data_IF_881882476245
#
_entry.id   IF_881882476245
#
_cell.length_a   1.000
_cell.length_b   1.000
_cell.length_c   1.000
_cell.angle_alpha   90.00
_cell.angle_beta   90.00
_cell.angle_gamma   90.00
#
_symmetry.space_group_name_H-M   'P 1'
#
loop_
_entity.id
_entity.type
_entity.pdbx_description
1 polymer ?
#
# COMPACT_ATOMS: atom_id res chain seq x y z
N UNK A 1 21.62 -1.79 -10.16
CA UNK A 1 20.43 -2.28 -9.75
C UNK A 1 20.65 -3.39 -9.61
N UNK A 2 21.26 -4.62 -9.90
CA UNK A 2 21.25 -5.62 -9.13
C UNK A 2 21.55 -6.00 -7.58
N UNK A 3 22.44 -4.36 -7.12
CA UNK A 3 22.54 -4.40 -5.29
C UNK A 3 21.76 -4.08 -4.93
N UNK A 4 20.17 -3.80 -5.31
CA UNK A 4 18.90 -3.13 -5.12
C UNK A 4 18.07 -4.56 -4.59
N UNK A 5 18.27 -5.55 -5.33
CA UNK A 5 17.31 -6.83 -4.73
C UNK A 5 18.63 -7.89 -4.39
N UNK A 6 19.50 -8.08 -3.31
CA UNK A 6 19.82 -8.97 -2.82
C UNK A 6 19.44 -10.20 -2.55
N UNK A 7 17.77 -10.51 -2.47
CA UNK A 7 17.61 -11.36 -2.13
C UNK A 7 16.29 -11.90 -2.73
N UNK A 8 15.81 -10.97 -4.23
CA UNK A 8 14.88 -11.40 -5.12
C UNK A 8 15.23 -12.77 -5.94
N UNK A 9 16.62 -12.71 -6.21
CA UNK A 9 17.35 -13.60 -7.00
C UNK A 9 17.83 -14.96 -6.34
N UNK A 10 17.72 -15.07 -4.91
CA UNK A 10 17.23 -16.41 -4.25
C UNK A 10 16.05 -17.01 -3.97
N UNK A 11 14.96 -16.11 -4.05
CA UNK A 11 13.64 -16.79 -3.68
C UNK A 11 12.92 -16.60 -4.86
N UNK A 12 12.55 -15.98 -6.16
CA UNK A 12 12.14 -15.36 -7.22
C UNK A 12 10.51 -15.50 -6.89
N UNK A 13 10.45 -14.54 -5.36
CA UNK A 13 8.63 -15.17 -4.95
C UNK A 13 8.36 -13.53 -5.50
N UNK A 14 6.86 -13.50 -6.46
CA UNK A 14 6.12 -12.52 -6.54
C UNK A 14 5.30 -12.76 -5.66
N UNK A 15 4.87 -11.34 -5.02
CA UNK A 15 3.79 -11.10 -3.82
C UNK A 15 2.55 -11.29 -4.48
N UNK A 16 1.66 -12.84 -4.44
CA UNK A 16 0.61 -12.96 -4.68
C UNK A 16 -0.67 -12.82 -3.27
N UNK A 17 -0.67 -11.73 -2.87
CA UNK A 17 -1.27 -11.50 -1.53
C UNK A 17 -3.18 -12.42 -1.65
N UNK A 18 -3.49 -12.67 -3.11
CA UNK A 18 -4.58 -13.35 -3.67
C UNK A 18 -4.42 -14.86 -3.81
N UNK A 19 -4.29 -15.98 -3.37
CA UNK A 19 -4.07 -17.08 -3.77
C UNK A 19 -5.15 -17.57 -4.64
N UNK A 20 -6.45 -17.08 -5.08
CA UNK A 20 -7.10 -17.19 -6.50
C UNK A 20 -6.51 -17.63 -7.53
N UNK A 21 -6.89 -18.41 -8.28
CA UNK A 21 -6.13 -18.79 -9.72
C UNK A 21 -6.66 -17.47 -10.90
N UNK A 22 -7.50 -17.03 -10.92
CA UNK A 22 -7.88 -15.90 -11.70
C UNK A 22 -6.66 -14.98 -11.16
N UNK A 23 -6.54 -14.38 -10.03
CA UNK A 23 -5.05 -13.34 -10.10
C UNK A 23 -3.97 -13.70 -9.87
N UNK A 24 -4.01 -15.42 -9.90
CA UNK A 24 -2.45 -16.04 -9.91
C UNK A 24 -2.35 -16.21 -11.40
N UNK A 25 -3.50 -16.18 -12.43
CA UNK A 25 -3.27 -16.25 -14.03
C UNK A 25 -3.08 -15.12 -14.37
N UNK A 26 -3.63 -14.12 -13.74
CA UNK A 26 -3.52 -12.43 -14.28
C UNK A 26 -2.11 -11.98 -14.24
N UNK A 27 -1.62 -12.22 -12.90
CA UNK A 27 0.19 -11.62 -12.33
C UNK A 27 0.96 -12.73 -13.19
N UNK A 28 0.69 -13.97 -13.53
CA UNK A 28 2.03 -14.82 -13.95
C UNK A 28 1.79 -14.40 -15.24
N UNK A 29 0.41 -14.22 -16.33
CA UNK A 29 1.08 -13.78 -17.78
C UNK A 29 1.76 -12.49 -18.43
N UNK A 30 1.69 -11.47 -16.96
CA UNK A 30 2.11 -10.31 -17.59
C UNK A 30 4.03 -10.44 -17.65
N UNK A 31 4.29 -10.12 -18.38
CA UNK A 31 5.95 -10.01 -18.99
C UNK A 31 6.58 -9.63 -17.54
N UNK A 32 7.49 -10.62 -17.30
CA UNK A 32 8.20 -9.97 -15.48
C UNK A 32 9.09 -9.83 -16.13
N UNK A 33 10.27 -9.10 -17.24
CA UNK A 33 11.50 -8.50 -17.26
C UNK A 33 10.71 -6.86 -17.55
N UNK A 34 9.59 -6.67 -18.17
CA UNK A 34 8.75 -5.35 -18.47
C UNK A 34 8.19 -4.73 -16.87
N UNK A 35 7.68 -5.98 -15.89
CA UNK A 35 7.22 -5.76 -14.55
C UNK A 35 8.61 -4.96 -13.79
N UNK A 36 9.49 -5.78 -13.50
CA UNK A 36 11.00 -5.73 -12.98
C UNK A 36 11.39 -4.30 -13.43
N UNK A 37 11.38 -3.84 -14.76
CA UNK A 37 12.63 -2.78 -15.12
C UNK A 37 11.87 -1.56 -14.41
N UNK A 38 9.58 -1.92 -14.58
CA UNK A 38 8.88 -0.58 -14.28
C UNK A 38 9.22 -0.51 -13.10
N UNK A 39 9.34 -1.63 -11.62
CA UNK A 39 9.91 -1.51 -10.07
C UNK A 39 11.25 -0.70 -10.38
N UNK A 40 12.42 -1.44 -10.66
CA UNK A 40 13.58 -0.96 -11.09
C UNK A 40 13.88 0.46 -11.56
N UNK A 41 13.15 1.20 -12.34
CA UNK A 41 13.31 2.40 -12.11
C UNK A 41 12.58 3.41 -11.46
N UNK A 42 11.69 3.11 -11.13
CA UNK A 42 11.17 3.62 -9.74
C UNK A 42 11.49 3.67 -8.90
N UNK A 43 12.63 2.92 -8.20
CA UNK A 43 13.37 2.87 -7.30
C UNK A 43 14.99 3.56 -7.17
N UNK A 44 15.15 3.58 -8.60
CA UNK A 44 16.23 3.87 -8.78
C UNK A 44 16.74 5.21 -8.47
N UNK A 45 16.03 6.29 -8.17
CA UNK A 45 16.21 7.45 -7.58
C UNK A 45 15.90 7.76 -5.86
N UNK A 46 15.56 6.79 -5.07
CA UNK A 46 15.79 6.62 -3.80
C UNK A 46 16.82 6.74 -2.79
N UNK A 47 18.25 6.44 -3.10
CA UNK A 47 19.40 6.78 -2.63
C UNK A 47 19.46 8.25 -2.94
N UNK A 48 18.89 9.27 -3.45
CA UNK A 48 19.36 10.65 -3.60
C UNK A 48 18.01 11.40 -3.10
N UNK A 49 17.03 10.79 -2.18
CA UNK A 49 15.47 11.20 -1.45
C UNK A 49 16.42 11.99 0.01
N UNK A 50 15.65 13.10 0.05
CA UNK A 50 15.43 14.23 1.20
C UNK A 50 14.58 14.37 1.81
N UNK A 51 13.31 14.53 0.69
CA UNK A 51 11.73 14.97 1.32
C UNK A 51 11.30 13.83 0.56
N UNK A 52 10.02 13.69 0.85
CA UNK A 52 8.47 12.65 0.18
C UNK A 52 7.28 13.76 0.65
N UNK A 53 6.73 14.01 -0.44
CA UNK A 53 4.99 13.78 -0.33
C UNK A 53 4.31 13.27 -0.99
N UNK A 54 3.28 12.97 -0.15
CA UNK A 54 2.21 12.51 -1.37
C UNK A 54 0.73 13.14 -0.66
N UNK A 55 0.00 13.22 -1.89
CA UNK A 55 -1.25 14.01 -1.89
C UNK A 55 -2.46 13.02 -2.06
N UNK A 56 -3.64 12.91 -1.81
CA UNK A 56 -4.51 12.69 -2.58
C UNK A 56 -6.13 12.91 -2.51
N UNK A 57 -6.62 13.22 -3.51
CA UNK A 57 -8.33 14.56 -3.91
C UNK A 57 -8.86 13.55 -2.59
N UNK A 58 -9.16 12.29 -1.85
CA UNK A 58 -9.66 12.26 -0.98
C UNK A 58 -9.44 12.62 0.42
N UNK A 59 -8.45 13.43 0.39
CA UNK A 59 -8.14 14.50 1.63
C UNK A 59 -6.44 13.92 2.24
N UNK A 60 -5.65 12.74 1.55
CA UNK A 60 -4.02 12.92 1.89
C UNK A 60 -3.46 13.52 1.58
N UNK A 61 -2.63 13.79 2.52
CA UNK A 61 -1.53 15.51 2.30
C UNK A 61 -0.83 15.38 3.56
N UNK A 62 0.41 14.16 3.11
CA UNK A 62 1.22 13.90 4.10
C UNK A 62 2.82 14.19 3.58
N UNK A 63 4.04 14.45 4.41
CA UNK A 63 5.24 14.46 4.17
C UNK A 63 6.20 14.07 5.20
N UNK A 64 7.48 13.84 4.73
CA UNK A 64 8.73 13.59 5.63
C UNK A 64 9.58 13.92 4.91
N UNK A 65 10.98 14.33 6.05
CA UNK A 65 12.09 14.73 5.49
C UNK A 65 13.13 12.93 5.63
N UNK A 66 14.07 12.85 4.80
CA UNK A 66 14.42 11.99 4.78
C UNK A 66 16.17 12.04 4.78
N UNK A 67 16.34 11.70 5.76
CA UNK A 67 18.35 11.68 6.25
C UNK A 67 18.99 10.94 4.64
N UNK A 68 20.18 11.39 4.55
CA UNK A 68 20.99 10.70 3.69
C UNK A 68 21.23 9.18 4.09
N UNK A 69 21.54 8.75 5.13
CA UNK A 69 21.96 7.74 5.67
C UNK A 69 20.20 6.70 5.43
N UNK A 70 19.38 6.96 5.99
CA UNK A 70 17.73 6.65 5.18
C UNK A 70 17.33 6.52 3.69
N UNK A 71 17.99 7.43 3.34
CA UNK A 71 17.97 7.08 1.58
C UNK A 71 18.81 6.31 0.81
N UNK A 72 20.02 6.01 1.33
CA UNK A 72 21.25 5.31 1.14
C UNK A 72 20.49 3.46 1.59
N UNK A 73 20.19 3.43 2.66
CA UNK A 73 19.52 2.23 2.76
C UNK A 73 18.13 2.17 2.76
N UNK A 74 17.48 2.62 2.21
CA UNK A 74 16.10 2.47 1.35
C UNK A 74 16.43 2.02 -0.04
N UNK A 75 17.52 2.65 -0.62
CA UNK A 75 17.64 2.23 -1.83
C UNK A 75 18.15 0.21 -1.89
N UNK A 76 19.02 0.12 -0.59
CA UNK A 76 19.27 -1.10 -0.59
C UNK A 76 18.21 -2.36 0.25
N UNK A 77 17.08 -1.58 0.50
CA UNK A 77 16.43 -2.15 1.49
C UNK A 77 15.50 -3.33 0.59
N UNK A 78 15.05 -4.20 1.08
CA UNK A 78 14.26 -5.12 0.98
C UNK A 78 12.79 -4.67 0.04
N UNK A 79 13.08 -5.46 -1.47
CA UNK A 79 12.22 -5.13 -2.36
C UNK A 79 11.18 -6.55 -2.57
N UNK A 80 9.94 -5.99 -2.57
CA UNK A 80 9.08 -7.26 -2.58
C UNK A 80 8.20 -7.22 -4.10
N UNK A 81 8.20 -7.54 -5.26
CA UNK A 81 7.50 -7.36 -6.38
C UNK A 81 6.33 -7.28 -6.40
N UNK A 82 5.49 -6.75 -6.94
CA UNK A 82 4.40 -6.05 -6.83
C UNK A 82 3.87 -5.05 -5.50
N UNK A 83 4.89 -4.74 -4.80
CA UNK A 83 4.80 -4.33 -3.65
C UNK A 83 5.70 -3.39 -3.05
N UNK A 84 6.45 -1.94 -3.66
CA UNK A 84 7.15 -1.52 -3.33
C UNK A 84 7.18 -0.42 -2.04
N UNK A 85 8.22 -0.57 -1.28
CA UNK A 85 7.97 0.40 -0.29
C UNK A 85 8.46 1.74 -0.63
N UNK A 86 7.32 2.73 0.29
CA UNK A 86 7.58 4.02 -0.32
C UNK A 86 8.46 4.83 0.69
N UNK A 87 8.98 4.05 1.81
CA UNK A 87 9.43 5.04 3.10
C UNK A 87 10.84 3.98 3.37
N UNK A 88 11.97 4.90 3.77
CA UNK A 88 12.78 3.30 4.55
C UNK A 88 12.12 2.97 6.08
N UNK A 89 12.92 2.33 6.26
CA UNK A 89 12.87 1.47 7.97
C UNK A 89 11.18 1.01 7.95
N UNK A 90 10.18 0.94 7.03
CA UNK A 90 8.76 0.54 7.44
C UNK A 90 8.79 -1.01 7.15
N UNK A 91 9.39 -1.52 6.54
CA UNK A 91 8.74 -3.03 5.62
C UNK A 91 9.15 -3.85 6.23
N UNK A 92 10.30 -3.75 6.98
CA UNK A 92 11.48 -4.61 7.15
C UNK A 92 10.17 -5.95 8.11
N UNK A 93 9.64 -5.28 8.94
CA UNK A 93 8.72 -6.40 9.68
C UNK A 93 7.96 -8.01 9.36
N UNK A 94 7.32 -7.50 8.06
CA UNK A 94 6.49 -8.15 6.96
C UNK A 94 6.45 -9.30 6.54
N UNK A 95 7.74 -9.22 5.09
CA UNK A 95 7.84 -10.12 4.92
C UNK A 95 9.55 -11.11 4.98
N UNK A 96 10.16 -10.38 5.76
CA UNK A 96 11.21 -11.17 6.58
C UNK A 96 11.17 -12.88 7.05
N UNK A 97 10.09 -13.62 6.85
CA UNK A 97 9.74 -14.86 6.83
C UNK A 97 10.84 -15.60 5.78
N UNK A 98 10.51 -14.87 4.36
CA UNK A 98 11.03 -16.03 3.53
C UNK A 98 12.76 -15.82 3.50
N UNK A 99 13.30 -14.61 3.91
CA UNK A 99 14.87 -14.44 4.33
C UNK A 99 15.87 -14.76 5.20
N UNK A 100 16.58 -16.31 4.80
CA UNK A 100 17.32 -16.28 6.25
C UNK A 100 18.03 -15.24 6.84
N UNK A 101 18.04 -14.87 8.25
CA UNK A 101 18.53 -14.12 9.10
C UNK A 101 18.47 -12.61 8.89
N UNK A 102 17.27 -12.45 8.09
CA UNK A 102 16.15 -11.42 7.67
C UNK A 102 16.00 -10.51 9.38
N UNK A 103 15.21 -11.49 10.41
CA UNK A 103 15.35 -11.00 11.90
C UNK A 103 16.44 -10.47 12.31
N UNK A 104 17.14 -11.30 12.42
CA UNK A 104 19.21 -10.31 12.58
C UNK A 104 19.13 -8.94 12.20
N UNK A 105 19.16 -9.19 10.48
CA UNK A 105 19.47 -7.46 9.66
C UNK A 105 18.04 -6.70 10.49
N UNK A 106 16.62 -7.05 10.58
CA UNK A 106 16.08 -5.91 11.16
C UNK A 106 16.07 -5.60 12.13
N UNK A 107 16.27 -6.61 13.17
CA UNK A 107 16.73 -6.07 14.85
C UNK A 107 17.72 -5.11 14.69
N UNK A 108 19.28 -5.34 13.89
CA UNK A 108 20.31 -4.57 13.83
C UNK A 108 19.59 -3.32 12.93
N UNK A 109 18.86 -3.14 11.73
CA UNK A 109 18.56 -2.13 11.48
C UNK A 109 17.64 -1.27 11.98
N UNK A 110 16.69 -1.68 12.16
CA UNK A 110 15.69 -0.95 13.14
C UNK A 110 16.18 -0.62 14.59
N UNK A 111 16.69 -1.08 15.08
CA UNK A 111 17.09 -0.59 16.60
C UNK A 111 18.09 0.72 16.33
N UNK A 112 18.91 0.73 15.22
CA UNK A 112 19.85 2.03 15.12
C UNK A 112 19.10 2.96 14.13
N UNK A 113 17.61 2.96 13.74
CA UNK A 113 17.29 4.10 12.71
C UNK A 113 15.94 4.90 13.73
N UNK A 114 15.72 6.15 13.64
CA UNK A 114 14.81 6.41 13.89
C UNK A 114 13.44 6.05 12.80
N UNK A 115 12.18 6.06 13.55
CA UNK A 115 10.95 5.75 12.69
C UNK A 115 11.02 7.33 11.81
N UNK A 116 10.53 7.38 10.40
CA UNK A 116 10.54 7.97 9.65
C UNK A 116 9.40 9.16 9.99
N UNK A 117 9.48 10.23 10.14
CA UNK A 117 8.61 11.22 10.66
C UNK A 117 7.86 11.09 9.78
N UNK A 118 6.45 11.32 9.68
CA UNK A 118 5.55 11.54 8.78
C UNK A 118 5.07 12.28 9.53
N UNK A 119 4.56 13.36 8.81
CA UNK A 119 3.69 14.58 9.40
C UNK A 119 2.38 14.94 8.54
N UNK A 120 0.91 15.44 8.52
CA UNK A 120 0.53 15.50 8.07
C UNK A 120 -0.91 14.82 8.32
N UNK A 121 -1.94 14.26 7.08
CA UNK A 121 -3.09 13.88 7.23
C UNK A 121 -3.20 12.86 6.01
N UNK A 122 -3.62 11.64 6.47
CA UNK A 122 -3.90 10.56 5.81
C UNK A 122 -5.37 10.13 5.22
N UNK A 123 -6.19 10.62 4.55
CA UNK A 123 -7.68 10.21 4.04
C UNK A 123 -8.08 8.88 3.13
N UNK A 124 -8.89 8.45 3.44
CA UNK A 124 -9.21 7.78 2.49
C UNK A 124 -11.10 6.90 2.70
N UNK A 125 -11.28 6.36 1.91
CA UNK A 125 -12.90 5.40 2.54
C UNK A 125 -12.57 4.28 2.20
N UNK A 126 -11.40 3.14 1.70
CA UNK A 126 -11.39 1.99 1.94
C UNK A 126 -10.11 1.50 2.72
N UNK A 127 -10.07 0.61 2.66
CA UNK A 127 -8.67 -0.28 3.11
C UNK A 127 -9.25 -2.17 3.14
N UNK A 128 -8.48 -2.82 3.80
CA UNK A 128 -8.81 -4.32 3.88
C UNK A 128 -9.68 -5.00 3.95
N UNK A 129 -10.65 -4.18 5.14
CA UNK A 129 -12.07 -4.92 5.40
C UNK A 129 -13.29 -4.51 4.64
N UNK A 130 -12.73 -3.70 3.49
CA UNK A 130 -13.70 -3.28 2.35
C UNK A 130 -14.09 -1.59 2.68
N UNK A 131 -15.50 -1.10 2.36
CA UNK A 131 -15.06 0.18 2.26
C UNK A 131 -15.82 0.64 3.79
N UNK A 132 -15.28 1.89 4.03
CA UNK A 132 -16.18 3.12 5.06
C UNK A 132 -16.22 4.15 5.10
N UNK A 133 -16.93 4.96 5.83
CA UNK A 133 -17.16 6.54 5.79
C UNK A 133 -15.89 6.91 5.70
N UNK A 134 -15.79 8.14 4.95
CA UNK A 134 -14.26 8.73 4.80
C UNK A 134 -13.75 8.73 6.26
N UNK A 135 -12.19 9.13 6.78
CA UNK A 135 -11.65 8.93 7.75
C UNK A 135 -10.74 10.00 7.30
N UNK A 136 -10.05 10.82 8.56
CA UNK A 136 -8.79 11.16 8.52
C UNK A 136 -7.76 10.75 9.59
N UNK A 137 -6.86 10.49 9.18
CA UNK A 137 -6.28 10.20 10.21
C UNK A 137 -4.71 11.16 10.18
N UNK A 138 -4.60 12.06 11.62
CA UNK A 138 -3.54 12.94 11.84
C UNK A 138 -2.33 12.23 12.14
N UNK A 139 -1.12 12.73 11.52
CA UNK A 139 0.19 11.48 11.66
C UNK A 139 0.34 13.56 12.57
N UNK A 140 1.55 12.92 13.37
CA UNK A 140 2.91 14.02 13.85
C UNK A 140 3.70 13.10 14.37
N UNK A 141 5.45 13.09 13.58
CA UNK A 141 6.51 12.60 13.65
C UNK A 141 6.00 11.39 13.45
N UNK A 142 5.48 10.73 12.81
CA UNK A 142 5.12 9.34 12.66
C UNK A 142 4.29 8.69 13.69
N UNK A 143 3.76 9.08 14.56
CA UNK A 143 2.61 8.80 15.09
C UNK A 143 1.33 9.22 14.89
N UNK A 144 -0.07 8.15 15.15
CA UNK A 144 -1.30 8.89 14.95
C UNK A 144 -1.43 9.74 15.89
N UNK A 145 -2.05 11.08 15.78
CA UNK A 145 -2.55 12.36 16.84
C UNK A 145 -3.69 12.00 16.93
N UNK A 146 -4.44 12.03 15.63
CA UNK A 146 -6.09 12.30 16.00
C UNK A 146 -6.56 11.35 14.78
N UNK A 147 -7.65 10.97 14.87
CA UNK A 147 -8.55 9.79 14.00
C UNK A 147 -10.47 10.84 14.33
N UNK A 148 -9.98 11.16 12.76
CA UNK A 148 -11.89 11.74 12.22
C UNK A 148 -12.33 10.97 11.72
N UNK A 149 -13.65 10.95 11.62
CA UNK A 149 -14.60 10.36 10.85
C UNK A 149 -14.78 9.03 10.54
N UNK A 150 -14.71 8.09 9.48
CA UNK A 150 -14.41 6.35 9.42
C UNK A 150 -15.31 5.53 9.83
N UNK A 151 -16.91 6.12 10.25
CA UNK A 151 -17.73 5.43 11.22
C UNK A 151 -17.31 4.40 12.24
N UNK A 152 -17.68 3.18 12.08
CA UNK A 152 -17.87 2.41 12.85
C UNK A 152 -16.38 1.76 12.94
N UNK A 153 -15.30 1.81 11.44
CA UNK A 153 -13.85 1.54 11.72
C UNK A 153 -13.02 2.81 12.07
N UNK A 154 -13.37 4.13 12.34
CA UNK A 154 -12.78 4.94 12.92
C UNK A 154 -13.01 4.65 14.61
N UNK A 155 -14.00 4.70 14.63
CA UNK A 155 -14.48 4.14 15.97
C UNK A 155 -13.61 3.17 16.69
N UNK A 156 -13.40 2.08 15.96
CA UNK A 156 -12.42 0.60 16.43
C UNK A 156 -11.13 1.72 16.50
N UNK A 157 -10.44 2.10 16.13
CA UNK A 157 -9.18 2.61 15.94
C UNK A 157 -9.19 3.62 17.18
N UNK A 158 -10.18 4.69 17.11
CA UNK A 158 -9.93 5.55 18.18
C UNK A 158 -9.94 4.92 19.72
N UNK A 159 -10.86 3.52 19.72
CA UNK A 159 -11.15 2.78 21.22
C UNK A 159 -9.49 1.96 21.36
N UNK A 160 -9.22 1.29 19.82
CA UNK A 160 -7.92 0.82 20.28
C UNK A 160 -6.90 1.84 21.11
N UNK A 161 -6.48 2.94 20.32
CA UNK A 161 -5.62 4.33 20.89
C UNK A 161 -5.34 3.93 21.95
N UNK A 162 -6.59 4.04 22.92
CA UNK A 162 -7.03 4.29 24.28
C UNK A 162 -7.07 3.10 25.02
N UNK A 163 -6.34 2.25 24.39
CA UNK A 163 -6.79 0.56 25.29
C UNK A 163 -5.41 0.28 26.14
N UNK A 164 -5.92 0.06 27.14
CA UNK A 164 -4.78 0.18 28.32
C UNK A 164 -3.43 -0.62 28.06
N UNK A 165 -2.88 0.51 28.14
CA UNK A 165 -1.03 0.23 28.30
C UNK A 165 -0.69 0.43 26.52
N UNK A 166 -1.55 0.73 25.35
CA UNK A 166 -1.08 0.95 24.36
C UNK A 166 -0.38 1.89 23.73
N UNK A 167 -0.17 2.83 24.79
CA UNK A 167 0.51 3.88 24.82
C UNK A 167 1.92 4.13 25.51
N UNK A 168 1.79 2.76 26.34
CA UNK A 168 3.27 2.56 26.46
C UNK A 168 3.88 1.41 26.28
N UNK A 169 3.75 0.90 25.36
CA UNK A 169 4.31 -0.18 24.77
C UNK A 169 5.36 0.53 23.56
N UNK A 170 6.47 -0.37 23.38
CA UNK A 170 7.47 0.12 22.74
C UNK A 170 7.54 -1.29 21.43
N UNK A 171 7.74 -0.79 20.45
CA UNK A 171 7.82 -1.93 19.09
C UNK A 171 9.30 -2.58 19.71
N UNK A 172 9.63 -3.95 19.20
CA UNK A 172 10.99 -4.64 20.11
C UNK A 172 12.27 -3.91 19.42
N UNK A 173 12.00 -2.86 17.92
CA UNK A 173 13.10 -2.56 17.54
C UNK A 173 13.00 -1.13 17.39
N UNK A 174 11.92 -0.31 18.19
CA UNK A 174 11.57 0.89 18.19
C UNK A 174 12.04 1.29 19.72
N UNK A 175 12.84 2.35 20.22
CA UNK A 175 13.25 3.02 21.63
C UNK A 175 12.36 3.47 22.00
N UNK A 176 11.09 4.25 21.10
CA UNK A 176 10.29 5.57 21.27
C UNK A 176 9.15 4.52 21.81
N UNK A 177 8.75 5.49 22.88
CA UNK A 177 7.26 4.79 23.25
C UNK A 177 5.84 5.15 22.35
N UNK A 178 5.00 4.87 22.34
CA UNK A 178 3.89 5.02 21.47
C UNK A 178 3.64 4.14 20.13
N UNK A 179 2.99 3.29 20.18
CA UNK A 179 2.97 2.15 19.49
C UNK A 179 2.45 2.05 18.18
N UNK A 180 1.71 3.65 17.85
CA UNK A 180 1.10 3.67 16.59
C UNK A 180 1.23 4.94 15.78
N UNK A 181 2.05 4.17 14.77
CA UNK A 181 3.04 4.88 13.84
C UNK A 181 2.38 4.46 12.01
N UNK A 182 2.46 4.53 11.42
CA UNK A 182 2.30 4.24 9.65
C UNK A 182 3.48 3.71 9.75
N UNK A 183 3.11 2.22 9.92
CA UNK A 183 4.12 1.14 9.53
C UNK A 183 4.53 0.55 8.06
N UNK A 184 3.66 0.76 7.42
CA UNK A 184 3.83 0.62 5.99
C UNK A 184 3.52 1.36 5.32
N UNK A 185 4.18 2.00 4.04
CA UNK A 185 3.31 2.49 3.12
C UNK A 185 4.11 2.00 2.02
N UNK A 186 3.22 1.44 0.52
CA UNK A 186 3.84 0.78 -0.16
C UNK A 186 2.98 0.89 -1.79
N UNK A 187 3.77 0.95 -2.60
CA UNK A 187 3.32 1.29 -3.97
C UNK A 187 2.86 -0.33 -4.66
N UNK A 188 1.96 -0.32 -5.45
CA UNK A 188 1.13 -1.48 -6.01
C UNK A 188 1.96 -1.24 -7.30
N UNK A 189 2.60 -1.98 -8.27
CA UNK A 189 3.56 -2.28 -9.36
C UNK A 189 2.70 -2.95 -10.59
N UNK A 190 2.06 -3.77 -10.64
CA UNK A 190 1.37 -4.67 -11.81
C UNK A 190 -0.02 -3.95 -12.47
N UNK A 191 0.32 -3.19 -13.64
CA UNK A 191 -0.86 -2.75 -14.08
C UNK A 191 -2.02 -3.67 -15.07
N UNK A 192 -1.76 -4.74 -14.67
CA UNK A 192 -2.99 -5.34 -15.22
C UNK A 192 -3.61 -6.25 -14.20
N UNK A 193 -3.33 -6.13 -12.65
CA UNK A 193 -3.66 -6.72 -11.55
C UNK A 193 -5.28 -5.98 -11.05
N UNK A 194 -6.14 -7.29 -11.37
CA UNK A 194 -7.34 -6.60 -11.23
C UNK A 194 -8.57 -7.83 -10.33
N UNK A 195 -9.14 -7.76 -9.70
CA UNK A 195 -9.95 -8.75 -8.30
C UNK A 195 -11.67 -8.02 -9.42
N UNK A 196 -12.60 -9.50 -9.59
CA UNK A 196 -14.28 -8.85 -9.72
C UNK A 196 -14.32 -8.35 -8.78
N UNK A 197 -15.37 -7.62 -8.71
CA UNK A 197 -16.14 -6.79 -7.74
C UNK A 197 -17.30 -7.81 -6.73
N UNK A 198 -17.27 -8.77 -7.66
CA UNK A 198 -18.53 -9.73 -7.09
C UNK A 198 -17.28 -10.62 -5.45
N UNK A 199 -16.14 -10.71 -5.73
CA UNK A 199 -15.33 -11.09 -4.30
C UNK A 199 -15.84 -10.13 -3.47
N UNK A 200 -16.31 -9.30 -3.57
CA UNK A 200 -16.98 -8.81 -1.98
C UNK A 200 -18.09 -9.08 -1.27
N UNK A 201 -18.82 -9.87 -2.57
CA UNK A 201 -19.91 -10.46 -1.36
C UNK A 201 -19.34 -12.07 -1.32
N UNK A 202 -18.17 -12.28 -1.13
CA UNK A 202 -17.84 -13.73 -0.45
C UNK A 202 -17.94 -13.68 1.29
N UNK A 203 -17.79 -14.85 2.11
CA UNK A 203 -17.29 -14.47 3.40
C UNK A 203 -16.05 -14.09 2.88
N UNK A 204 -15.37 -13.47 4.01
CA UNK A 204 -14.03 -13.37 4.72
C UNK A 204 -13.54 -12.65 3.69
N UNK A 205 -13.93 -12.05 2.74
CA UNK A 205 -13.44 -11.12 1.79
C UNK A 205 -12.61 -10.24 2.84
N UNK A 206 -11.26 -9.89 1.72
CA UNK A 206 -10.41 -8.77 1.99
C UNK A 206 -10.22 -8.18 0.94
N UNK A 207 -10.11 -6.72 0.65
CA UNK A 207 -9.51 -5.82 -0.32
C UNK A 207 -8.35 -6.09 -0.19
N UNK A 208 -7.27 -6.81 1.05
CA UNK A 208 -5.69 -6.12 0.94
C UNK A 208 -5.00 -6.77 -0.53
N UNK A 209 -5.75 -7.60 -1.05
CA UNK A 209 -4.88 -7.52 -2.87
C UNK A 209 -4.99 -6.74 -4.00
N UNK A 210 -5.74 -5.45 -3.63
CA UNK A 210 -5.77 -4.12 -4.65
C UNK A 210 -4.86 -3.26 -4.24
N UNK A 211 -3.84 -3.47 -3.41
CA UNK A 211 -2.67 -2.60 -2.86
C UNK A 211 -1.51 -3.49 -4.19
N UNK A 212 -1.84 -4.64 -4.96
CA UNK A 212 -0.84 -5.19 -6.01
C UNK A 212 -1.11 -4.14 -7.01
N UNK A 213 -1.76 -3.40 -7.48
CA UNK A 213 -2.70 -2.71 -8.70
C UNK A 213 -1.41 -1.51 -8.63
N UNK A 214 -1.20 -1.37 -9.67
CA UNK A 214 -0.25 -0.01 -10.45
C UNK A 214 -0.75 0.98 -9.75
N UNK A 215 0.27 1.93 -9.14
CA UNK A 215 -0.11 3.16 -8.85
C UNK A 215 -1.26 3.50 -7.60
N UNK A 216 -1.62 1.91 -6.91
CA UNK A 216 -1.94 2.15 -5.47
C UNK A 216 -1.50 2.61 -4.74
N UNK A 217 -1.57 3.30 -3.75
CA UNK A 217 -0.90 3.48 -2.44
C UNK A 217 -1.62 2.75 -1.34
N UNK A 218 -1.22 1.93 -0.28
CA UNK A 218 -1.68 0.94 0.35
C UNK A 218 -0.40 1.47 1.94
N UNK A 219 -1.77 2.40 2.67
CA UNK A 219 -1.17 2.53 4.16
C UNK A 219 -1.37 1.46 5.19
N UNK A 220 -0.46 1.33 6.03
CA UNK A 220 -1.03 0.26 7.34
C UNK A 220 -0.57 1.15 8.40
N UNK A 221 -1.36 1.10 9.29
CA UNK A 221 -1.38 1.56 10.42
C UNK A 221 -1.55 0.79 11.65
N UNK A 222 -0.38 1.29 12.66
CA UNK A 222 -0.34 0.56 13.32
C UNK A 222 1.13 -0.81 13.69
N UNK A 223 1.18 -1.35 14.21
CA UNK A 223 1.98 -2.67 13.96
C UNK A 223 1.16 -4.00 14.11
N UNK A 224 2.35 -4.67 13.08
CA UNK A 224 1.82 -6.30 13.20
C UNK A 224 2.23 -6.74 13.86
N UNK A 225 1.48 -6.77 15.47
CA UNK A 225 1.88 -7.41 17.06
C UNK A 225 1.38 -9.31 16.56
N UNK A 226 0.96 -9.17 16.28
CA UNK A 226 0.58 -10.65 15.73
C UNK A 226 1.32 -11.69 15.62
N UNK A 227 2.50 -11.45 14.64
CA UNK A 227 3.46 -12.24 13.94
C UNK A 227 4.25 -12.34 14.51
N UNK A 228 4.65 -11.25 15.54
CA UNK A 228 5.97 -11.05 16.23
C UNK A 228 6.15 -11.64 17.31
N UNK A 229 7.27 -12.97 17.16
CA UNK A 229 7.60 -13.43 18.68
C UNK A 229 8.32 -13.07 19.38
N UNK A 230 9.34 -12.07 19.29
CA UNK A 230 9.50 -11.16 20.31
C UNK A 230 8.53 -10.10 20.58
N UNK A 231 7.66 -10.16 20.34
CA UNK A 231 6.67 -8.86 20.88
C UNK A 231 4.86 -10.15 21.58
N UNK A 232 5.56 -10.69 22.24
CA UNK A 232 4.23 -11.40 22.82
C UNK A 232 3.00 -10.67 23.85
N UNK A 233 3.62 -9.86 24.70
CA UNK A 233 3.13 -8.78 25.81
C UNK A 233 1.81 -7.57 24.28
N UNK A 234 2.34 -7.24 23.29
CA UNK A 234 1.90 -6.78 22.24
C UNK A 234 0.98 -7.52 21.41
N UNK A 235 1.13 -8.86 21.42
CA UNK A 235 0.22 -9.75 20.33
C UNK A 235 -0.70 -10.25 21.10
N UNK A 236 -0.51 -10.18 22.84
CA UNK A 236 -1.61 -10.98 23.63
C UNK A 236 -2.68 -9.30 23.53
N UNK A 237 -2.62 -7.93 23.37
CA UNK A 237 -2.84 -7.01 23.79
C UNK A 237 -4.02 -7.22 22.30
N UNK A 238 -3.61 -7.41 21.53
CA UNK A 238 -4.27 -7.42 19.71
C UNK A 238 -5.11 -8.62 20.01
N UNK A 239 -5.26 -9.35 20.50
CA UNK A 239 -5.74 -10.81 20.83
C UNK A 239 -7.00 -10.23 21.20
N UNK A 240 -6.65 -9.95 23.07
CA UNK A 240 -7.62 -9.16 23.20
C UNK A 240 -8.34 -8.44 23.28
N UNK A 241 -8.19 -7.13 22.39
CA UNK A 241 -8.92 -6.24 21.44
C UNK A 241 -10.01 -7.45 20.59
N UNK A 242 -9.08 -7.74 19.66
CA UNK A 242 -9.97 -8.74 18.62
C UNK A 242 -10.66 -9.11 19.07
N UNK A 243 -10.55 -9.83 19.83
CA UNK A 243 -11.97 -10.81 20.77
C UNK A 243 -12.59 -10.22 21.18
N UNK A 244 -12.70 -9.05 22.06
CA UNK A 244 -13.60 -7.87 22.53
C UNK A 244 -14.71 -8.07 21.07
N UNK A 245 -14.09 -7.23 20.33
CA UNK A 245 -14.51 -6.66 18.96
C UNK A 245 -15.14 -8.17 17.82
N UNK A 246 -14.97 -9.17 17.86
CA UNK A 246 -15.02 -10.14 17.36
C UNK A 246 -14.57 -10.02 15.79
N UNK A 247 -13.53 -9.43 15.92
CA UNK A 247 -12.23 -8.96 14.44
C UNK A 247 -11.58 -10.11 14.41
N UNK A 248 -11.42 -10.61 12.91
CA UNK A 248 -10.42 -11.21 12.35
C UNK A 248 -9.44 -10.97 13.06
N UNK A 249 -8.13 -12.31 13.30
CA UNK A 249 -6.42 -11.90 14.05
C UNK A 249 -5.93 -11.28 13.49
N UNK A 250 -6.32 -11.40 11.90
CA UNK A 250 -5.23 -10.44 10.73
C UNK A 250 -6.01 -8.90 10.79
N UNK A 251 -6.92 -8.68 11.33
CA UNK A 251 -8.07 -7.15 10.94
C UNK A 251 -6.47 -6.09 11.40
N UNK A 252 -5.86 -5.47 10.32
CA UNK A 252 -5.43 -4.17 10.91
C UNK A 252 -5.88 -3.05 9.88
N UNK A 253 -5.48 -1.57 10.95
CA UNK A 253 -6.20 -0.70 10.27
C UNK A 253 -5.30 0.03 9.21
N UNK A 254 -6.10 -0.29 7.81
CA UNK A 254 -5.55 0.29 6.51
C UNK A 254 -6.57 1.06 5.76
N UNK A 255 -5.77 1.76 5.07
CA UNK A 255 -6.47 2.70 3.90
C UNK A 255 -5.65 2.47 2.50
N UNK A 256 -6.26 2.57 0.80
CA UNK A 256 -5.66 2.61 -0.18
C UNK A 256 -6.48 3.73 -0.49
N UNK A 257 -5.01 4.19 -1.24
CA UNK A 257 -5.70 5.28 -2.00
C UNK A 257 -5.16 5.45 -3.48
N UNK A 258 -6.01 5.52 -4.66
CA UNK A 258 -5.80 5.54 -5.80
C UNK A 258 -5.78 6.84 -7.13
N UNK A 259 -5.55 7.41 -6.08
CA UNK A 259 -5.47 9.11 -6.87
C UNK A 259 -4.41 9.85 -6.60
N UNK A 260 -3.52 8.89 -5.98
CA UNK A 260 -2.50 9.83 -4.94
C UNK A 260 -1.25 10.42 -6.08
N UNK A 261 -0.97 11.59 -5.71
CA UNK A 261 0.79 12.36 -6.19
C UNK A 261 1.50 11.53 -5.68
N UNK A 262 2.42 11.07 -5.37
CA UNK A 262 3.79 11.02 -4.66
C UNK A 262 5.09 11.51 -5.56
N UNK A 263 5.78 12.36 -4.61
CA UNK A 263 6.65 12.66 -5.21
C UNK A 263 7.88 12.72 -4.19
N UNK A 264 9.02 13.01 -4.90
CA UNK A 264 10.08 12.94 -3.75
C UNK A 264 11.31 13.60 -4.42
N UNK A 265 11.80 14.56 -3.10
CA UNK A 265 12.79 15.68 -3.56
C UNK A 265 14.30 14.92 -3.68
N UNK A 266 15.30 15.54 -4.69
CA UNK A 266 16.42 14.72 -4.68
C UNK A 266 17.43 15.72 -4.49
N UNK A 267 18.32 15.40 -3.62
CA UNK A 267 19.46 15.94 -2.72
C UNK A 267 20.39 16.37 -3.67
N UNK A 268 20.99 17.30 -3.82
CA UNK A 268 22.19 17.42 -4.86
C UNK A 268 21.70 17.90 -5.77
N UNK A 269 20.34 17.70 -6.76
CA UNK A 269 19.43 17.99 -7.98
C UNK A 269 19.00 19.13 -7.78
N UNK A 270 18.19 19.98 -6.53
CA UNK A 270 17.37 20.24 -5.89
C UNK A 270 15.90 20.26 -6.37
N UNK A 271 15.38 19.46 -7.42
CA UNK A 271 14.28 19.23 -7.76
C UNK A 271 13.50 18.01 -7.25
N UNK A 272 12.25 18.01 -7.24
CA UNK A 272 11.20 17.22 -7.68
C UNK A 272 11.00 16.46 -8.79
N UNK A 273 10.90 15.34 -8.38
CA UNK A 273 10.22 14.06 -8.90
C UNK A 273 8.93 13.11 -8.84
N UNK A 274 7.75 13.26 -9.88
CA UNK A 274 6.88 11.99 -9.21
C UNK A 274 7.17 10.64 -9.34
N UNK A 275 6.94 10.21 -8.73
CA UNK A 275 7.02 8.53 -8.88
C UNK A 275 5.97 7.92 -9.17
N UNK A 276 5.05 8.58 -8.65
CA UNK A 276 3.05 8.16 -9.09
C UNK A 276 2.87 9.57 -8.99
N UNK A 277 1.91 9.75 -10.62
CA UNK A 277 1.07 11.32 -10.86
C UNK A 277 0.05 10.95 -10.89
N UNK A 278 -1.23 11.43 -9.78
CA UNK A 278 -2.52 10.73 -9.96
C UNK A 278 -3.18 9.37 -10.16
N UNK A 279 -2.19 8.96 -9.35
CA UNK A 279 -2.02 7.21 -9.14
C UNK A 279 -2.36 6.57 -10.51
N UNK A 280 -0.79 7.35 -11.30
CA UNK A 280 -0.36 6.74 -12.64
C UNK A 280 1.10 6.57 -11.86
N UNK A 281 1.97 5.79 -12.40
CA UNK A 281 3.04 5.40 -12.28
C UNK A 281 4.20 5.81 -12.95
N UNK A 282 4.64 6.69 -12.75
CA UNK A 282 5.58 7.57 -14.17
C UNK A 282 6.84 6.48 -14.63
N UNK A 283 7.05 5.41 -14.41
CA UNK A 283 8.13 4.56 -14.58
C UNK A 283 7.52 3.62 -16.15
N UNK A 284 6.24 3.90 -15.99
CA UNK A 284 5.16 3.04 -17.29
C UNK A 284 5.84 4.12 -18.56
N UNK A 285 5.71 5.30 -18.41
CA UNK A 285 5.92 5.67 -19.49
C UNK A 285 7.52 6.19 -19.78
N UNK A 286 8.45 5.39 -19.31
CA UNK A 286 9.76 5.45 -19.17
C UNK A 286 9.40 4.94 -20.26
N UNK A 287 10.91 5.57 -21.62
CA UNK A 287 10.93 4.91 -23.08
C UNK A 287 11.63 3.67 -22.96
N UNK A 288 12.33 2.88 -21.79
CA UNK A 288 13.56 1.77 -22.36
C UNK A 288 11.90 0.68 -21.43
N UNK A 289 11.18 0.81 -20.71
CA UNK A 289 10.11 0.32 -20.24
C UNK A 289 9.05 -0.02 -21.44
N UNK A 290 8.69 1.10 -22.36
CA UNK A 290 8.02 1.34 -23.67
C UNK A 290 8.61 0.35 -24.33
N UNK A 291 9.46 0.32 -24.72
CA UNK A 291 10.83 -0.56 -26.02
C UNK A 291 10.55 -2.19 -25.29
N UNK A 292 10.54 -1.71 -24.30
CA UNK A 292 10.93 -3.66 -23.87
C UNK A 292 9.47 -4.48 -23.47
N UNK A 293 8.68 -3.33 -23.16
CA UNK A 293 6.53 -3.99 -23.38
C UNK A 293 6.65 -3.82 -25.06
N UNK A 294 7.40 -3.63 -26.01
CA UNK A 294 6.60 -3.81 -27.47
C UNK A 294 7.04 -4.51 -28.38
N UNK A 295 8.06 -5.74 -27.17
CA UNK A 295 8.47 -7.00 -27.80
C UNK A 295 7.46 -8.25 -27.31
N UNK A 296 6.44 -7.57 -26.45
CA UNK A 296 5.16 -7.91 -26.11
C UNK A 296 3.61 -8.04 -26.34
N UNK A 297 3.54 -7.10 -27.07
CA UNK A 297 2.42 -6.13 -28.06
C UNK A 297 2.77 -4.96 -27.88
N UNK A 298 1.16 -3.85 -28.35
CA UNK A 298 1.31 -2.85 -28.43
C UNK A 298 1.71 -2.33 -27.03
N UNK A 299 2.97 -1.17 -27.06
CA UNK A 299 3.00 -0.71 -25.02
C UNK A 299 1.60 -0.37 -24.72
N UNK A 300 0.83 0.62 -25.40
CA UNK A 300 0.10 1.41 -24.56
C UNK A 300 -1.27 0.26 -24.04
N UNK A 301 -1.24 -0.94 -24.46
CA UNK A 301 -2.17 -1.89 -24.16
C UNK A 301 -1.16 -2.86 -23.22
N UNK A 302 -0.05 -2.92 -23.16
CA UNK A 302 0.53 -4.21 -22.36
C UNK A 302 0.92 -3.23 -21.11
N UNK A 303 1.48 -1.59 -20.74
CA UNK A 303 1.09 -0.98 -19.97
C UNK A 303 0.19 -0.37 -19.31
N UNK A 304 -1.47 -0.48 -20.05
CA UNK A 304 -2.46 0.08 -19.34
C UNK A 304 -2.42 -0.05 -18.33
N UNK A 305 -3.21 0.62 -17.29
CA UNK A 305 -3.70 0.11 -15.99
C UNK A 305 -5.45 -0.50 -16.01
N UNK A 306 -5.42 -1.61 -16.16
CA UNK A 306 -7.19 -2.04 -16.48
C UNK A 306 -7.96 -2.17 -15.83
N UNK A 307 -7.84 -1.28 -14.64
CA UNK A 307 -8.88 -0.90 -13.08
C UNK A 307 -8.17 0.22 -12.47
N UNK A 308 -9.17 1.54 -12.30
CA UNK A 308 -9.56 2.23 -11.57
C UNK A 308 -10.75 2.07 -10.42
N UNK A 309 -10.84 2.49 -9.23
CA UNK A 309 -11.82 2.30 -8.64
C UNK A 309 -12.85 4.31 -9.13
N UNK A 310 -13.95 3.62 -9.28
CA UNK A 310 -14.95 5.04 -9.81
C UNK A 310 -15.55 5.39 -8.37
N UNK A 311 -14.85 6.82 -8.68
CA UNK A 311 -15.04 7.55 -7.32
C UNK A 311 -15.65 9.11 -7.58
N UNK A 312 -17.36 9.17 -7.87
CA UNK A 312 -17.80 10.13 -7.85
C UNK A 312 -16.93 11.58 -7.43
N UNK A 313 -17.00 13.03 -7.97
CA UNK A 313 -16.62 13.75 -7.47
C UNK A 313 -14.75 14.08 -8.04
N UNK A 314 -14.15 12.75 -8.24
CA UNK A 314 -12.80 12.32 -8.51
C UNK A 314 -12.42 12.35 -9.93
N UNK A 315 -12.93 10.62 -10.29
CA UNK A 315 -12.71 10.52 -11.41
C UNK A 315 -14.13 9.97 -12.26
N UNK A 316 -15.01 10.78 -11.85
CA UNK A 316 -16.70 10.46 -12.44
C UNK A 316 -17.44 11.24 -12.22
N UNK A 317 -18.35 11.54 -12.64
CA UNK A 317 -19.08 12.42 -12.38
C UNK A 317 -20.29 12.56 -11.04
N UNK A 318 -20.70 13.40 -10.11
CA UNK A 318 -21.17 13.09 -9.06
C UNK A 318 -20.73 14.38 -7.82
N UNK A 319 -20.82 13.76 -6.56
CA UNK A 319 -20.53 14.78 -5.26
C UNK A 319 -19.53 13.77 -4.57
N UNK A 320 -18.11 14.16 -4.17
CA UNK A 320 -17.83 13.57 -3.40
C UNK A 320 -18.28 12.91 -1.89
N UNK A 321 -18.93 14.38 -1.78
CA UNK A 321 -19.04 14.11 -0.53
C UNK A 321 -20.27 13.24 -0.18
N UNK A 322 -21.28 12.77 -0.90
CA UNK A 322 -22.06 11.80 -1.34
C UNK A 322 -21.62 10.51 -1.39
N UNK A 323 -20.65 9.88 -1.58
CA UNK A 323 -19.89 9.06 -1.57
C UNK A 323 -18.35 9.10 -0.74
N UNK A 324 -18.62 10.19 -0.23
CA UNK A 324 -17.33 9.93 1.29
C UNK A 324 -18.13 9.20 2.26
N UNK A 325 -19.55 9.87 2.26
CA UNK A 325 -20.51 9.61 3.60
C UNK A 325 -21.29 8.29 3.60
N UNK A 326 -20.82 6.96 2.54
CA UNK A 326 -21.48 6.16 2.14
C UNK A 326 -20.61 5.03 0.93
N UNK A 327 -19.41 4.79 0.74
CA UNK A 327 -18.86 4.39 -0.39
C UNK A 327 -19.55 3.21 -0.41
N UNK A 328 -20.09 2.12 0.46
CA UNK A 328 -20.09 1.04 0.37
C UNK A 328 -21.66 1.05 -0.70
N UNK A 329 -22.46 1.98 -0.90
CA UNK A 329 -23.67 2.32 -1.85
C UNK A 329 -23.11 2.25 -2.99
N UNK A 330 -22.11 2.67 -3.64
CA UNK A 330 -21.08 3.06 -4.74
C UNK A 330 -20.82 1.83 -4.91
N UNK A 331 -20.07 0.85 -4.33
CA UNK A 331 -19.52 -0.19 -4.80
C UNK A 331 -20.61 -1.24 -4.63
N UNK A 332 -21.72 -1.19 -3.88
CA UNK A 332 -22.84 -2.45 -4.18
C UNK A 332 -23.42 -1.76 -5.44
N UNK A 333 -23.67 -0.73 -5.99
CA UNK A 333 -24.21 -0.62 -7.35
C UNK A 333 -23.41 -1.18 -8.57
N UNK A 334 -22.07 -0.97 -8.37
CA UNK A 334 -21.13 -1.72 -9.22
C UNK A 334 -21.15 -3.20 -9.24
N UNK A 335 -21.08 -3.69 -8.14
CA UNK A 335 -21.24 -5.25 -8.04
C UNK A 335 -22.33 -5.82 -8.64
N UNK A 336 -23.84 -5.14 -8.31
CA UNK A 336 -24.97 -5.19 -8.61
C UNK A 336 -24.63 -4.89 -10.27
N UNK A 337 -24.14 -4.33 -11.13
CA UNK A 337 -24.05 -4.14 -12.42
C UNK A 337 -23.25 -5.24 -13.04
N UNK A 338 -22.09 -5.33 -12.56
CA UNK A 338 -21.35 -6.71 -12.91
C UNK A 338 -22.37 -8.12 -12.61
N UNK A 339 -22.84 -8.30 -11.42
CA UNK A 339 -24.33 -9.53 -11.36
C UNK A 339 -25.00 -9.22 -12.59
N UNK A 340 -25.18 -8.60 -13.26
CA UNK A 340 -26.43 -8.00 -14.37
C UNK A 340 -25.35 -8.56 -15.42
N UNK A 341 -24.09 -8.50 -15.42
CA UNK A 341 -23.49 -8.51 -16.99
C UNK A 341 -23.82 -7.23 -17.53
N UNK A 342 -23.91 -6.08 -16.72
CA UNK A 342 -23.97 -4.56 -17.46
C UNK A 342 -22.93 -3.63 -17.15
N UNK A 343 -21.74 -4.09 -16.39
CA UNK A 343 -21.10 -3.18 -16.41
C UNK A 343 -19.57 -3.52 -17.31
N UNK A 344 -19.68 -2.48 -18.30
CA UNK A 344 -18.59 -2.80 -19.84
C UNK A 344 -17.54 -2.10 -19.22
N UNK A 345 -16.96 -1.63 -18.56
CA UNK A 345 -15.70 -1.20 -18.08
C UNK A 345 -14.51 -2.20 -17.43
N UNK A 346 -15.10 -3.30 -17.04
CA UNK A 346 -14.42 -4.23 -16.74
C UNK A 346 -14.01 -5.13 -18.23
N UNK A 347 -12.98 -4.77 -18.48
CA UNK A 347 -12.16 -5.67 -19.17
C UNK A 347 -12.16 -5.55 -21.09
N UNK A 348 -11.06 -4.21 -21.23
CA UNK A 348 -10.86 -5.05 -23.05
C UNK A 348 -10.76 -6.10 -23.44
N UNK A 349 -9.69 -6.53 -22.29
CA UNK A 349 -8.88 -7.48 -22.53
C UNK A 349 -9.12 -9.14 -22.59
N UNK A 350 -10.97 -9.16 -21.65
CA UNK A 350 -11.10 -10.28 -21.38
C UNK A 350 -12.19 -10.32 -22.19
N UNK A 351 -12.70 -9.85 -23.18
CA UNK A 351 -13.76 -9.77 -23.90
C UNK A 351 -13.48 -10.70 -25.18
N UNK A 352 -12.02 -11.01 -24.78
CA UNK A 352 -11.59 -12.28 -26.02
C UNK A 352 -11.27 -13.80 -25.90
N UNK A 353 -11.92 -14.04 -24.86
CA UNK A 353 -11.37 -15.41 -24.22
C UNK A 353 -12.67 -16.01 -24.20
N UNK A 354 -13.62 -15.89 -24.95
CA UNK A 354 -14.68 -16.75 -25.45
C UNK A 354 -14.52 -17.54 -26.61
#
# INVERSE_FOLDING_TARGET
RRALYPYDEKFGGVFTADNRWEAMSQVGSYPADVWQLTEELTLESLAYVDRVEITDPEGTDVWADISQEQSEKWARGAYQRGHLYLLPNQATGRFGYSVVNYPAFQKEWLSREPIVRLNGTIAGTKGHGGFYPRWEVLLENGFIAEVLGGGLYGELLREFLQYPGINEMTYPYHQTPGFWYVYEVALGSHPKYFRNPKILMEPGFSMGPERMAAGVIHWGLGIRVWHDPEAPKESRRWREFTTKHNLPMDHNFHTHTYFSTYRVHLRGAGRWISLVDKGHMSSLDNSEVRALASRYGDPDEVLHRDWVPEVPGINTSGRYEDYAANPWKYAKKVIDQVVQGKYEHFYPSIKNTN
#
